data_IF_891048909192
#
_entry.id   IF_891048909192
#
_cell.length_a   1.000
_cell.length_b   1.000
_cell.length_c   1.000
_cell.angle_alpha   90.00
_cell.angle_beta   90.00
_cell.angle_gamma   90.00
#
_symmetry.space_group_name_H-M   'P 1'
#
loop_
_entity.id
_entity.type
_entity.pdbx_description
1 polymer ?
#
# COMPACT_ATOMS: atom_id res chain seq x y z
N UNK A 1 8.06 -28.67 15.24
CA UNK A 1 7.53 -27.40 15.12
C UNK A 1 6.65 -26.44 16.39
N UNK A 2 6.73 -25.45 16.53
CA UNK A 2 5.91 -25.36 17.91
C UNK A 2 4.39 -24.66 17.01
N UNK A 3 3.49 -24.70 17.81
CA UNK A 3 2.28 -24.91 17.48
C UNK A 3 1.28 -23.94 18.21
N UNK A 4 0.54 -22.76 18.09
CA UNK A 4 -0.14 -22.18 19.12
C UNK A 4 -1.15 -22.55 19.44
N UNK A 5 -0.62 -22.46 21.08
CA UNK A 5 -1.50 -22.67 22.03
C UNK A 5 -3.03 -22.63 22.15
N UNK A 6 -3.04 -21.37 21.69
CA UNK A 6 -4.43 -21.22 21.93
C UNK A 6 -4.34 -19.69 20.53
N UNK A 7 -6.00 -19.30 20.18
CA UNK A 7 -6.62 -19.07 18.93
C UNK A 7 -6.00 -17.79 19.25
N UNK A 8 -5.46 -16.76 17.99
CA UNK A 8 -5.51 -15.10 18.35
C UNK A 8 -7.13 -14.61 18.43
N UNK A 9 -7.19 -13.25 19.67
CA UNK A 9 -8.24 -13.03 19.55
C UNK A 9 -8.78 -12.11 18.75
N UNK A 10 -9.83 -12.05 18.24
CA UNK A 10 -10.70 -11.37 17.18
C UNK A 10 -10.02 -9.99 16.31
N UNK A 11 -9.63 -8.90 17.46
CA UNK A 11 -9.40 -7.78 17.37
C UNK A 11 -7.55 -7.90 16.91
N UNK A 12 -6.55 -8.66 17.83
CA UNK A 12 -5.49 -9.10 17.50
C UNK A 12 -5.52 -9.57 15.79
N UNK A 13 -5.91 -10.26 15.33
CA UNK A 13 -6.65 -10.80 13.85
C UNK A 13 -6.40 -9.66 12.87
N UNK A 14 -7.58 -8.74 13.73
CA UNK A 14 -8.33 -7.45 12.47
C UNK A 14 -7.22 -6.47 12.73
N UNK A 15 -5.56 -6.38 14.06
CA UNK A 15 -5.06 -5.01 13.87
C UNK A 15 -4.29 -5.69 12.38
N UNK A 16 -3.65 -6.97 13.06
CA UNK A 16 -2.78 -7.55 11.76
C UNK A 16 -2.81 -7.45 10.77
N UNK A 17 -4.18 -7.65 9.78
CA UNK A 17 -4.91 -7.67 9.02
C UNK A 17 -4.99 -6.15 8.39
N UNK A 18 -5.25 -5.19 9.35
CA UNK A 18 -5.42 -3.61 9.13
C UNK A 18 -3.81 -3.30 8.81
N UNK A 19 -2.86 -3.77 9.37
CA UNK A 19 -1.57 -3.50 9.16
C UNK A 19 -0.99 -3.76 7.49
N UNK A 20 -1.36 -4.82 7.03
CA UNK A 20 -1.18 -5.14 5.47
C UNK A 20 -2.11 -4.92 4.81
N UNK A 21 -3.06 -4.19 5.12
CA UNK A 21 -4.53 -3.14 4.15
C UNK A 21 -3.73 -1.23 4.03
N UNK A 22 -3.25 -1.10 4.93
CA UNK A 22 -2.36 0.04 5.44
C UNK A 22 -1.43 0.69 4.40
N UNK A 23 -0.42 -0.46 3.90
CA UNK A 23 0.39 -0.26 3.07
C UNK A 23 -0.33 0.12 1.53
N UNK A 24 -1.13 -0.69 1.02
CA UNK A 24 -1.91 -0.53 -0.07
C UNK A 24 -2.22 1.03 -0.20
N UNK A 25 -2.88 2.08 1.24
CA UNK A 25 -3.19 3.26 0.87
C UNK A 25 -2.23 4.12 0.84
N UNK A 26 -0.71 4.10 1.28
CA UNK A 26 0.71 4.32 0.81
C UNK A 26 0.84 3.99 -0.60
N UNK A 27 0.68 3.42 -0.97
CA UNK A 27 1.41 2.91 -2.41
C UNK A 27 0.43 4.05 -3.66
N UNK A 28 -0.94 3.59 -2.59
CA UNK A 28 -2.34 4.47 -4.05
C UNK A 28 -2.04 6.25 -3.43
N UNK A 29 -1.43 6.71 -2.48
CA UNK A 29 -1.10 8.30 -2.78
C UNK A 29 0.19 8.15 -3.81
N UNK A 30 1.51 7.66 -3.34
CA UNK A 30 2.22 7.78 -4.04
C UNK A 30 1.90 7.46 -5.67
N UNK A 31 1.56 6.90 -6.23
CA UNK A 31 0.86 6.00 -7.55
C UNK A 31 -0.20 7.08 -7.95
N UNK A 32 -1.05 8.35 -6.96
CA UNK A 32 -1.76 9.49 -7.84
C UNK A 32 -1.04 10.34 -7.84
N UNK A 33 -0.20 10.84 -7.18
CA UNK A 33 0.67 11.94 -7.06
C UNK A 33 1.85 11.60 -8.34
N UNK A 34 2.16 10.09 -9.18
CA UNK A 34 3.11 10.42 -9.78
C UNK A 34 2.28 10.30 -11.10
N UNK A 35 0.91 9.87 -10.78
CA UNK A 35 -0.13 9.92 -11.95
C UNK A 35 -0.63 11.84 -12.32
N UNK A 36 -0.70 12.29 -11.62
CA UNK A 36 -0.41 13.88 -11.79
C UNK A 36 0.66 14.39 -12.68
N UNK A 37 1.98 13.93 -12.15
CA UNK A 37 3.20 14.71 -12.78
C UNK A 37 3.64 14.09 -13.73
N UNK A 38 2.87 12.66 -14.56
CA UNK A 38 3.03 12.47 -15.72
C UNK A 38 1.86 12.93 -16.82
N UNK A 39 0.53 12.80 -16.36
CA UNK A 39 -0.41 13.45 -16.80
C UNK A 39 -0.09 15.12 -17.17
N UNK A 40 0.57 16.21 -16.45
CA UNK A 40 1.12 17.78 -16.63
C UNK A 40 1.91 17.48 -17.48
N UNK A 41 2.57 16.44 -18.40
CA UNK A 41 3.51 16.84 -19.20
C UNK A 41 4.95 17.14 -19.18
N UNK A 42 5.10 18.26 -17.47
CA UNK A 42 6.18 19.39 -17.30
C UNK A 42 7.37 18.66 -16.87
N UNK A 43 7.31 17.19 -16.48
CA UNK A 43 8.11 16.35 -15.69
C UNK A 43 9.11 16.09 -16.38
N UNK A 44 10.02 16.74 -16.97
CA UNK A 44 10.83 16.10 -17.63
C UNK A 44 12.33 14.69 -17.52
N UNK A 45 11.83 13.79 -16.16
CA UNK A 45 12.74 13.29 -15.85
C UNK A 45 11.78 11.67 -15.99
N UNK A 46 10.18 11.43 -15.99
CA UNK A 46 9.47 10.89 -16.33
C UNK A 46 9.19 10.31 -17.83
N UNK A 47 9.76 9.14 -18.28
CA UNK A 47 9.20 9.05 -19.30
C UNK A 47 7.80 7.94 -18.95
N UNK A 48 6.72 8.41 -20.08
CA UNK A 48 5.83 7.62 -19.97
C UNK A 48 5.68 7.27 -21.33
N UNK A 49 5.77 6.47 -22.11
CA UNK A 49 5.37 5.94 -23.46
C UNK A 49 3.96 6.23 -23.76
N UNK A 50 3.39 6.82 -24.89
CA UNK A 50 1.90 7.11 -24.90
C UNK A 50 1.87 5.51 -26.06
#
# INVERSE_FOLDING_TARGET
MPVPKKRTSISKKKIRKNFWKKKGYTAALKAFSLAESIFTGNSKSFFCKK
#
